data_IF_439502313886
#
_entry.id   IF_439502313886
#
_cell.length_a   1.000
_cell.length_b   1.000
_cell.length_c   1.000
_cell.angle_alpha   90.00
_cell.angle_beta   90.00
_cell.angle_gamma   90.00
#
_symmetry.space_group_name_H-M   'P 1'
#
loop_
_entity.id
_entity.type
_entity.pdbx_description
1 polymer ?
#
# COMPACT_ATOMS: atom_id res chain seq x y z
N UNK A 1 30.73 -29.36 -45.22
CA UNK A 1 30.67 -28.33 -43.82
C UNK A 1 29.43 -27.90 -43.80
N UNK A 2 28.88 -28.41 -43.44
CA UNK A 2 27.06 -27.79 -43.41
C UNK A 2 26.44 -28.53 -42.40
N UNK A 3 26.91 -29.32 -41.41
CA UNK A 3 26.15 -29.84 -40.44
C UNK A 3 26.55 -28.97 -38.96
N UNK A 4 27.35 -28.48 -38.77
CA UNK A 4 27.07 -27.11 -37.76
C UNK A 4 26.43 -25.82 -37.77
N UNK A 5 25.94 -25.20 -38.60
CA UNK A 5 25.16 -24.10 -39.04
C UNK A 5 23.57 -24.51 -39.06
N UNK A 6 23.22 -26.13 -39.47
CA UNK A 6 21.94 -26.93 -39.00
C UNK A 6 21.73 -26.80 -37.93
N UNK A 7 22.42 -27.45 -36.51
CA UNK A 7 22.72 -27.56 -35.12
C UNK A 7 22.40 -26.71 -34.90
N UNK A 8 23.18 -25.38 -34.67
CA UNK A 8 23.17 -23.92 -34.49
C UNK A 8 21.38 -23.64 -34.69
N UNK A 9 21.44 -23.59 -36.15
CA UNK A 9 19.79 -23.14 -36.01
C UNK A 9 18.34 -23.99 -35.33
N UNK A 10 18.97 -25.51 -35.18
CA UNK A 10 18.26 -25.90 -33.79
C UNK A 10 18.05 -25.66 -32.83
N UNK A 11 19.30 -25.36 -31.92
CA UNK A 11 19.35 -25.03 -31.13
C UNK A 11 19.06 -23.55 -30.43
N UNK A 12 18.77 -22.45 -31.80
CA UNK A 12 18.92 -20.97 -31.54
C UNK A 12 16.77 -21.50 -31.98
N UNK A 13 16.19 -22.18 -32.26
CA UNK A 13 14.63 -22.35 -32.47
C UNK A 13 14.50 -23.00 -31.21
N UNK A 14 15.19 -23.95 -30.33
CA UNK A 14 14.78 -24.73 -29.16
C UNK A 14 15.14 -23.52 -27.95
N UNK A 15 16.19 -22.72 -28.14
CA UNK A 15 15.87 -21.32 -26.91
C UNK A 15 14.81 -20.12 -27.31
N UNK A 16 14.35 -20.76 -28.55
CA UNK A 16 12.93 -19.58 -28.88
C UNK A 16 11.77 -20.42 -28.90
N UNK A 17 11.78 -21.71 -28.22
CA UNK A 17 10.96 -22.00 -27.94
C UNK A 17 10.25 -21.28 -26.54
N UNK A 18 9.53 -20.36 -27.00
CA UNK A 18 9.21 -19.37 -25.68
C UNK A 18 8.45 -20.21 -24.79
N UNK A 19 8.81 -19.76 -23.39
CA UNK A 19 7.75 -20.47 -21.85
C UNK A 19 6.77 -19.81 -22.58
N UNK A 20 5.57 -20.85 -23.39
CA UNK A 20 4.42 -20.93 -23.61
C UNK A 20 3.25 -20.74 -21.79
N UNK A 21 3.56 -19.54 -21.85
CA UNK A 21 1.95 -19.38 -20.52
C UNK A 21 1.23 -20.38 -20.24
N UNK A 22 1.03 -20.94 -19.48
CA UNK A 22 -0.18 -21.57 -19.65
C UNK A 22 -1.55 -21.26 -20.44
N UNK A 23 -2.07 -21.85 -21.43
CA UNK A 23 -2.76 -21.31 -22.04
C UNK A 23 -4.15 -20.84 -21.43
N UNK A 24 -4.44 -19.62 -21.41
CA UNK A 24 -5.83 -19.25 -20.72
C UNK A 24 -5.16 -17.78 -19.50
N UNK A 25 -4.06 -17.89 -19.31
CA UNK A 25 -3.74 -17.18 -17.63
C UNK A 25 -3.53 -15.66 -17.99
N UNK A 26 -4.10 -14.96 -17.65
CA UNK A 26 -3.96 -13.24 -17.72
C UNK A 26 -2.90 -13.21 -17.28
N UNK A 27 -1.69 -12.18 -17.30
CA UNK A 27 -0.48 -11.80 -16.17
C UNK A 27 -1.08 -11.24 -15.18
N UNK A 28 -0.52 -11.43 -14.12
CA UNK A 28 -0.79 -10.57 -12.72
C UNK A 28 -0.19 -9.47 -12.27
N UNK A 29 -0.17 -8.04 -11.70
CA UNK A 29 0.21 -7.72 -11.57
C UNK A 29 0.03 -7.31 -9.86
N UNK A 30 0.72 -7.46 -8.49
CA UNK A 30 0.53 -7.78 -7.63
C UNK A 30 1.24 -6.38 -6.72
N UNK A 31 0.06 -5.36 -6.17
CA UNK A 31 0.64 -4.11 -5.59
C UNK A 31 0.42 -4.54 -3.83
N UNK A 32 1.23 -4.07 -3.06
CA UNK A 32 1.04 -4.96 -1.69
C UNK A 32 0.53 -3.40 -1.12
N UNK A 33 0.58 -3.86 0.47
CA UNK A 33 0.29 -2.36 1.60
C UNK A 33 1.32 -2.17 2.07
N UNK A 34 0.95 -1.11 2.76
CA UNK A 34 1.55 0.04 3.66
C UNK A 34 2.60 -0.48 4.37
N UNK A 35 3.71 -0.37 4.13
CA UNK A 35 4.94 -0.88 5.39
C UNK A 35 5.05 -2.25 5.01
N UNK A 36 5.12 -2.86 3.88
CA UNK A 36 4.91 -4.58 3.67
C UNK A 36 6.01 -4.78 2.56
N UNK A 37 6.73 -3.89 2.18
CA UNK A 37 8.11 -3.74 1.31
C UNK A 37 9.10 -3.41 1.54
N UNK A 38 10.19 -4.32 0.73
CA UNK A 38 11.47 -3.92 0.81
C UNK A 38 11.81 -1.88 1.09
N UNK A 39 12.34 -1.44 1.33
CA UNK A 39 12.94 -0.22 1.22
C UNK A 39 14.47 0.18 1.25
N UNK A 40 15.11 0.68 0.35
CA UNK A 40 16.64 0.27 0.93
C UNK A 40 17.11 2.44 0.62
N UNK A 41 18.16 2.75 1.65
CA UNK A 41 18.77 4.09 1.47
C UNK A 41 19.78 4.30 1.37
N UNK A 42 20.36 5.41 1.34
CA UNK A 42 21.50 5.89 0.72
C UNK A 42 21.88 7.43 1.74
N UNK A 43 22.99 7.47 2.72
CA UNK A 43 22.96 8.63 2.89
C UNK A 43 24.44 9.16 2.37
N UNK A 44 23.78 10.53 2.06
CA UNK A 44 24.84 11.05 1.61
C UNK A 44 25.63 12.18 2.46
N UNK A 45 26.45 12.99 2.34
CA UNK A 45 27.31 14.47 2.52
C UNK A 45 26.27 15.08 3.31
N UNK A 46 24.86 15.54 2.68
CA UNK A 46 23.79 16.18 3.22
C UNK A 46 23.24 15.79 4.43
N UNK A 47 23.62 14.58 4.43
CA UNK A 47 23.00 14.14 6.23
C UNK A 47 22.70 14.39 7.05
N UNK A 48 22.46 15.28 7.91
CA UNK A 48 22.39 16.13 9.18
C UNK A 48 21.94 15.02 9.99
N UNK A 49 23.08 13.77 10.68
CA UNK A 49 22.37 13.22 11.95
C UNK A 49 21.99 13.54 13.02
N UNK A 50 20.90 12.84 13.75
CA UNK A 50 20.81 13.73 15.42
C UNK A 50 21.83 13.11 15.81
N UNK A 51 22.62 11.97 16.15
CA UNK A 51 23.83 11.17 16.67
C UNK A 51 24.76 10.83 15.74
N UNK A 52 26.11 10.59 15.92
CA UNK A 52 27.30 9.89 15.53
C UNK A 52 26.58 8.56 15.31
N UNK A 53 25.75 8.07 15.79
CA UNK A 53 25.19 6.48 15.66
C UNK A 53 24.30 6.50 14.04
N UNK A 54 23.59 7.52 14.00
CA UNK A 54 23.04 7.92 13.03
C UNK A 54 23.42 8.30 11.71
N UNK A 55 24.57 8.63 11.63
CA UNK A 55 25.66 8.87 10.69
C UNK A 55 26.30 8.15 10.00
N UNK A 56 26.68 6.58 10.36
CA UNK A 56 27.64 5.80 10.40
C UNK A 56 27.81 5.66 9.60
N UNK A 57 26.26 5.07 8.64
CA UNK A 57 26.50 4.70 7.50
C UNK A 57 26.64 5.89 6.36
N UNK A 58 26.86 7.18 6.37
CA UNK A 58 27.16 8.35 5.44
C UNK A 58 28.02 7.44 4.56
N UNK A 59 28.16 7.73 3.32
CA UNK A 59 29.05 7.39 2.10
C UNK A 59 29.44 5.91 1.92
N UNK A 60 28.35 4.71 2.64
CA UNK A 60 28.57 3.81 2.40
C UNK A 60 27.94 2.61 1.68
N UNK A 61 26.89 3.38 0.31
CA UNK A 61 26.13 3.23 -0.55
C UNK A 61 24.80 2.75 -0.36
N UNK A 62 24.09 2.25 -0.76
CA UNK A 62 22.88 1.27 -0.42
C UNK A 62 23.12 0.45 0.65
N UNK A 63 21.98 0.65 1.63
CA UNK A 63 21.28 -0.44 2.51
C UNK A 63 19.99 -0.21 2.65
N UNK A 64 19.46 -1.95 3.54
CA UNK A 64 18.24 -1.90 3.47
C UNK A 64 17.46 -0.79 4.61
N UNK A 65 16.64 -0.24 4.65
CA UNK A 65 16.07 0.57 5.77
C UNK A 65 14.71 -0.39 5.93
N UNK A 66 14.32 -0.63 5.07
CA UNK A 66 12.81 -1.08 5.82
C UNK A 66 12.57 -2.55 5.27
N UNK A 67 12.09 -3.64 5.47
CA UNK A 67 12.87 -3.89 7.07
C UNK A 67 13.68 -4.28 7.50
N UNK A 68 14.57 -3.86 8.54
CA UNK A 68 15.82 -4.25 9.03
C UNK A 68 15.52 -4.81 10.44
N UNK A 69 14.90 -6.20 10.84
CA UNK A 69 14.76 -6.16 12.31
C UNK A 69 15.85 -6.45 12.68
N UNK A 70 17.13 -6.92 12.33
CA UNK A 70 18.03 -7.36 13.23
C UNK A 70 18.59 -6.02 14.02
N UNK A 71 18.70 -4.74 12.73
CA UNK A 71 19.00 -4.01 13.79
C UNK A 71 18.38 -2.68 14.06
N UNK A 72 17.12 -3.00 14.39
CA UNK A 72 16.44 -2.43 15.33
C UNK A 72 15.71 -3.04 16.67
N UNK A 73 16.44 -4.43 16.74
CA UNK A 73 16.44 -5.06 18.30
C UNK A 73 17.54 -4.01 18.80
N UNK A 74 18.74 -3.64 18.41
CA UNK A 74 19.44 -2.57 19.09
C UNK A 74 18.58 -1.11 19.04
N UNK A 75 18.16 -0.88 20.47
CA UNK A 75 17.78 0.29 21.41
C UNK A 75 18.09 1.66 20.46
N UNK A 76 19.36 1.82 20.16
CA UNK A 76 20.01 3.05 19.69
C UNK A 76 19.92 3.24 18.29
N UNK A 77 19.72 2.42 17.18
CA UNK A 77 19.15 2.67 15.94
C UNK A 77 17.74 2.80 15.35
N UNK A 78 16.95 2.95 16.70
CA UNK A 78 15.50 3.07 16.32
C UNK A 78 15.13 4.31 16.23
N UNK A 79 16.05 5.36 16.65
CA UNK A 79 15.61 6.97 16.86
C UNK A 79 15.65 7.00 15.17
N UNK A 80 17.39 6.42 14.86
CA UNK A 80 17.65 6.91 13.40
C UNK A 80 16.89 6.25 12.54
N UNK A 81 16.45 4.95 12.65
CA UNK A 81 15.76 4.60 11.85
C UNK A 81 14.29 5.77 11.15
N UNK A 82 13.59 6.01 12.65
CA UNK A 82 12.57 6.74 12.73
C UNK A 82 13.17 8.55 12.23
N UNK A 83 14.22 8.79 12.22
CA UNK A 83 14.63 10.01 11.03
C UNK A 83 14.73 9.93 9.88
N UNK A 84 15.67 8.61 9.48
CA UNK A 84 15.90 8.15 8.44
C UNK A 84 14.62 7.69 7.51
N UNK A 85 13.37 7.28 7.92
CA UNK A 85 12.31 7.28 7.36
C UNK A 85 11.03 7.94 7.48
N UNK A 86 11.72 9.32 7.84
CA UNK A 86 10.40 10.58 8.10
C UNK A 86 10.53 10.94 6.57
N UNK A 87 9.77 11.75 6.21
CA UNK A 87 9.65 12.34 4.84
C UNK A 87 9.44 14.06 5.33
N UNK A 88 9.48 15.07 4.72
CA UNK A 88 9.09 16.35 4.85
C UNK A 88 8.20 16.84 3.54
N UNK A 89 7.23 17.30 3.91
CA UNK A 89 6.65 18.45 3.31
C UNK A 89 6.99 20.09 3.02
N UNK A 90 7.40 20.17 1.29
CA UNK A 90 7.39 21.45 0.70
C UNK A 90 6.61 22.06 0.82
N UNK A 91 5.64 23.60 1.75
CA UNK A 91 4.59 24.07 1.32
C UNK A 91 5.43 24.74 -0.13
N UNK A 92 6.76 25.64 -0.22
CA UNK A 92 6.74 25.96 -1.56
C UNK A 92 6.66 25.29 -2.66
N UNK A 93 6.75 23.95 -3.00
CA UNK A 93 6.96 23.10 -3.63
C UNK A 93 5.61 22.09 -3.58
N UNK A 94 4.85 22.30 -2.74
CA UNK A 94 3.58 21.33 -2.66
C UNK A 94 3.47 20.10 -3.10
N UNK A 95 4.59 19.79 -2.15
CA UNK A 95 5.04 18.30 -2.70
C UNK A 95 6.22 18.03 -0.91
N UNK A 96 6.06 16.11 -1.34
CA UNK A 96 6.73 15.41 0.11
C UNK A 96 8.31 14.64 -0.82
N UNK A 97 9.08 15.31 0.42
CA UNK A 97 10.72 14.38 -0.09
C UNK A 97 10.95 14.01 0.79
N UNK A 98 12.46 13.40 0.54
CA UNK A 98 12.92 12.59 2.07
C UNK A 98 13.74 14.23 3.06
N UNK A 99 14.10 13.38 3.88
CA UNK A 99 15.26 14.39 4.89
C UNK A 99 16.16 14.71 4.36
N UNK A 100 16.41 16.09 4.02
CA UNK A 100 17.85 15.92 3.16
C UNK A 100 18.75 15.18 3.87
N UNK A 101 19.47 15.17 2.23
CA UNK A 101 20.53 13.82 2.40
C UNK A 101 20.21 12.04 2.45
N UNK A 102 19.09 11.90 2.72
CA UNK A 102 18.45 10.72 2.82
C UNK A 102 18.32 10.43 1.34
N UNK A 103 18.60 9.27 0.95
CA UNK A 103 17.88 8.78 -0.48
C UNK A 103 17.34 7.82 -0.31
N UNK A 104 16.22 7.43 -1.08
CA UNK A 104 15.66 6.02 -1.08
C UNK A 104 15.41 5.32 -2.41
N UNK A 105 15.28 3.99 -2.13
CA UNK A 105 15.09 3.16 -3.58
C UNK A 105 13.89 2.43 -3.11
N UNK A 106 12.87 1.40 -4.35
CA UNK A 106 12.63 0.22 -4.04
C UNK A 106 13.07 -0.67 -4.93
N UNK A 107 14.03 -1.82 -4.48
CA UNK A 107 14.68 -2.78 -5.03
C UNK A 107 13.41 -4.00 -5.85
N UNK A 108 14.23 -4.49 -6.62
CA UNK A 108 13.03 -5.61 -7.16
C UNK A 108 12.00 -5.37 -7.86
N UNK A 109 11.53 -3.68 -8.41
CA UNK A 109 10.25 -3.52 -9.61
C UNK A 109 10.17 -4.28 -10.12
N UNK A 110 9.09 -5.04 -10.50
CA UNK A 110 8.86 -5.64 -11.42
C UNK A 110 8.63 -7.54 -11.08
N UNK A 111 9.50 -8.02 -10.07
CA UNK A 111 9.40 -8.92 -8.99
C UNK A 111 8.35 -9.17 -7.84
N UNK A 112 8.23 -9.75 -7.38
CA UNK A 112 7.43 -10.04 -6.05
C UNK A 112 8.30 -10.49 -4.87
N UNK A 113 9.58 -10.49 -5.36
CA UNK A 113 10.36 -10.55 -4.20
C UNK A 113 10.71 -9.47 -2.98
N UNK A 114 10.54 -8.42 -3.64
CA UNK A 114 10.45 -7.36 -2.27
C UNK A 114 9.37 -7.23 -1.10
N UNK A 115 8.50 -8.17 -1.01
CA UNK A 115 7.14 -7.88 -0.66
C UNK A 115 6.61 -9.58 -0.24
N UNK A 116 7.30 -10.75 -0.23
CA UNK A 116 6.89 -11.84 -0.53
C UNK A 116 7.55 -11.99 1.71
N UNK A 117 8.35 -11.05 1.99
CA UNK A 117 8.95 -11.31 2.96
C UNK A 117 9.40 -9.71 3.43
N UNK A 118 8.89 -9.17 4.24
CA UNK A 118 9.41 -7.64 4.49
C UNK A 118 10.87 -7.43 5.08
N UNK A 119 11.20 -8.58 5.79
CA UNK A 119 12.57 -8.64 6.56
C UNK A 119 12.99 -10.54 5.51
N UNK A 120 13.53 -10.28 4.41
CA UNK A 120 13.89 -11.39 3.03
C UNK A 120 15.11 -12.46 4.91
N UNK A 121 15.79 -11.81 5.97
CA UNK A 121 16.71 -12.60 6.69
C UNK A 121 15.74 -13.23 7.70
N UNK A 122 14.29 -13.12 7.62
CA UNK A 122 13.29 -13.69 8.28
C UNK A 122 12.33 -14.09 7.89
N UNK A 123 12.06 -15.21 7.44
CA UNK A 123 11.19 -15.59 5.98
C UNK A 123 10.16 -15.83 7.19
N UNK A 124 10.00 -15.85 8.82
CA UNK A 124 8.94 -16.09 9.49
C UNK A 124 8.22 -15.50 9.87
N UNK A 125 8.54 -14.39 9.17
CA UNK A 125 8.11 -12.76 9.21
C UNK A 125 7.32 -12.96 7.83
N UNK A 126 6.40 -13.29 7.12
CA UNK A 126 5.96 -13.34 5.76
C UNK A 126 4.75 -12.54 5.88
N UNK A 127 4.53 -11.73 4.39
CA UNK A 127 3.70 -11.13 4.34
C UNK A 127 2.77 -11.59 2.85
N UNK A 128 3.42 -11.62 1.78
CA UNK A 128 2.26 -11.97 0.52
C UNK A 128 3.04 -13.63 0.25
N UNK A 129 4.01 -13.91 1.11
CA UNK A 129 4.74 -15.47 0.61
C UNK A 129 3.57 -16.32 0.16
N UNK A 130 2.20 -16.54 1.01
CA UNK A 130 1.55 -17.80 0.85
C UNK A 130 1.27 -17.25 -0.47
N UNK A 131 0.58 -16.28 -0.68
CA UNK A 131 -0.09 -15.91 -1.73
C UNK A 131 0.18 -16.09 -3.13
N UNK A 132 1.62 -15.53 -2.94
CA UNK A 132 2.62 -15.75 -4.22
C UNK A 132 2.46 -17.29 -4.48
N UNK A 133 2.79 -18.41 -3.20
CA UNK A 133 3.38 -19.78 -3.13
C UNK A 133 2.22 -20.24 -3.98
N UNK A 134 0.91 -19.98 -3.76
CA UNK A 134 -0.48 -20.54 -4.05
C UNK A 134 -0.81 -19.82 -5.51
N UNK A 135 -0.40 -19.02 -6.12
CA UNK A 135 -0.39 -18.51 -7.50
C UNK A 135 0.52 -19.35 -8.30
N UNK A 136 1.79 -19.12 -7.85
CA UNK A 136 2.49 -19.91 -8.54
C UNK A 136 2.54 -22.03 -8.29
N UNK A 137 1.69 -22.70 -7.98
CA UNK A 137 0.86 -23.65 -8.13
C UNK A 137 -0.22 -23.38 -8.86
N UNK A 138 -0.67 -22.35 -9.64
CA UNK A 138 -1.66 -22.50 -10.04
C UNK A 138 -0.96 -22.00 -11.82
N UNK A 139 -0.10 -22.06 -11.95
CA UNK A 139 0.81 -21.94 -13.14
C UNK A 139 1.37 -20.53 -12.67
N UNK A 140 1.20 -19.34 -12.42
CA UNK A 140 1.95 -18.33 -12.32
C UNK A 140 3.05 -18.15 -12.41
N UNK A 141 3.83 -17.59 -12.45
CA UNK A 141 5.81 -18.03 -12.65
C UNK A 141 5.79 -15.93 -12.71
N UNK A 142 6.68 -15.42 -11.40
CA UNK A 142 7.55 -14.73 -11.11
C UNK A 142 8.48 -13.50 -12.16
N UNK A 143 7.97 -12.69 -12.69
CA UNK A 143 8.44 -11.83 -13.68
C UNK A 143 8.40 -12.37 -15.25
N UNK A 144 7.31 -13.70 -15.28
CA UNK A 144 6.96 -13.93 -16.42
C UNK A 144 5.45 -13.63 -16.76
N UNK A 145 4.49 -14.16 -16.05
CA UNK A 145 2.89 -14.03 -15.83
C UNK A 145 2.41 -13.55 -14.83
N UNK A 146 3.35 -13.41 -13.70
CA UNK A 146 2.61 -12.47 -12.06
C UNK A 146 4.17 -11.65 -12.27
N UNK A 147 4.16 -10.12 -11.87
CA UNK A 147 5.13 -9.53 -11.24
C UNK A 147 4.54 -8.37 -10.29
N UNK A 148 5.42 -8.24 -9.44
CA UNK A 148 5.54 -7.17 -8.60
C UNK A 148 6.02 -5.76 -8.50
N UNK A 149 4.72 -4.83 -7.88
CA UNK A 149 4.77 -3.40 -8.16
C UNK A 149 5.13 -2.69 -6.88
N UNK A 150 5.90 -2.93 -6.04
CA UNK A 150 6.42 -2.31 -4.90
C UNK A 150 6.75 -1.04 -5.16
N UNK A 151 6.47 -0.35 -4.12
CA UNK A 151 6.26 1.20 -3.94
C UNK A 151 6.90 1.94 -2.46
N UNK A 152 7.09 3.28 -2.46
CA UNK A 152 7.99 3.61 -1.57
C UNK A 152 6.46 4.06 -0.52
N UNK A 153 6.29 3.42 0.03
CA UNK A 153 4.77 3.56 0.92
C UNK A 153 4.67 4.64 2.06
N UNK A 154 6.14 5.65 2.10
CA UNK A 154 5.55 6.87 2.82
C UNK A 154 4.97 8.04 2.36
N UNK A 155 5.17 8.29 0.71
CA UNK A 155 4.40 8.32 -0.48
C UNK A 155 3.13 8.35 -0.47
N UNK A 156 2.04 9.07 -1.54
CA UNK A 156 1.14 9.03 -2.05
C UNK A 156 0.96 9.63 -3.65
N UNK A 157 -0.02 10.35 -3.75
CA UNK A 157 -0.52 11.65 -4.84
C UNK A 157 -1.17 12.37 -4.53
N UNK A 158 -0.77 13.50 -5.06
CA UNK A 158 -1.71 14.36 -4.21
C UNK A 158 -2.74 14.21 -5.62
N UNK A 159 -4.05 15.47 -5.73
CA UNK A 159 -5.20 16.06 -7.06
C UNK A 159 -4.39 16.20 -7.95
N UNK A 160 -5.17 15.73 -9.42
CA UNK A 160 -4.22 16.04 -10.58
C UNK A 160 -4.42 17.23 -10.60
N UNK A 161 -2.86 18.03 -11.37
CA UNK A 161 -2.25 18.60 -11.87
C UNK A 161 -1.52 19.48 -10.18
N UNK A 162 -1.35 18.51 -9.25
CA UNK A 162 -0.61 18.68 -7.70
C UNK A 162 0.77 18.02 -8.00
N UNK A 163 1.99 18.61 -7.50
CA UNK A 163 3.28 17.87 -7.73
C UNK A 163 3.39 16.31 -6.75
N UNK A 164 3.85 15.61 -7.03
CA UNK A 164 3.96 14.04 -6.23
C UNK A 164 5.10 13.33 -6.80
N UNK A 165 6.14 13.78 -6.82
CA UNK A 165 7.21 13.06 -7.76
C UNK A 165 7.49 11.88 -7.71
N UNK A 166 7.24 11.26 -6.05
CA UNK A 166 8.07 9.93 -5.64
C UNK A 166 6.56 9.36 -6.73
N UNK A 167 5.30 9.71 -5.99
CA UNK A 167 4.12 8.93 -6.80
C UNK A 167 3.95 9.18 -8.04
N UNK A 168 4.17 10.17 -8.51
CA UNK A 168 4.03 10.11 -10.26
C UNK A 168 5.25 9.30 -10.89
N UNK A 169 6.21 9.50 -10.01
CA UNK A 169 7.41 8.34 -11.09
C UNK A 169 6.57 6.70 -10.64
N UNK A 170 6.52 6.37 -9.45
CA UNK A 170 5.73 5.35 -9.55
C UNK A 170 4.36 4.67 -10.40
N UNK A 171 3.67 5.43 -10.68
CA UNK A 171 2.45 6.05 -11.44
C UNK A 171 2.83 5.45 -13.11
N UNK A 172 4.26 6.09 -13.31
CA UNK A 172 4.94 6.32 -14.70
C UNK A 172 5.38 4.51 -15.09
N UNK A 173 6.08 4.11 -14.26
CA UNK A 173 6.43 2.83 -13.56
C UNK A 173 5.50 1.54 -13.60
N UNK A 174 4.71 1.77 -13.33
CA UNK A 174 3.37 1.05 -13.19
C UNK A 174 2.83 0.94 -13.91
N UNK A 175 2.53 2.14 -15.03
CA UNK A 175 1.92 1.80 -16.18
C UNK A 175 2.66 0.87 -17.44
N UNK A 176 3.87 1.06 -17.25
CA UNK A 176 5.45 0.51 -17.85
C UNK A 176 4.92 -0.84 -17.57
N UNK A 177 4.90 -1.05 -16.00
CA UNK A 177 5.30 -2.97 -16.21
C UNK A 177 3.55 -3.11 -16.43
N UNK A 178 2.79 -2.61 -16.53
CA UNK A 178 1.30 -3.50 -17.15
C UNK A 178 1.86 -3.68 -18.12
N UNK A 179 2.16 -2.63 -19.41
CA UNK A 179 2.20 -2.86 -20.62
C UNK A 179 2.97 -3.64 -20.85
N UNK A 180 4.10 -3.84 -20.40
CA UNK A 180 4.97 -4.80 -20.12
C UNK A 180 4.13 -6.32 -20.01
N UNK A 181 3.99 -6.57 -19.04
CA UNK A 181 3.14 -7.27 -18.41
C UNK A 181 2.31 -7.77 -19.47
N UNK A 182 1.76 -6.86 -20.32
CA UNK A 182 0.26 -7.34 -21.51
C UNK A 182 1.67 -7.91 -22.63
N UNK A 183 2.12 -7.23 -22.67
CA UNK A 183 3.61 -7.70 -24.38
C UNK A 183 4.19 -8.91 -24.38
N UNK A 184 4.51 -9.41 -23.12
CA UNK A 184 5.31 -10.59 -22.47
C UNK A 184 4.22 -11.81 -22.86
N UNK A 185 2.97 -11.65 -22.38
CA UNK A 185 2.16 -12.29 -22.37
C UNK A 185 0.73 -12.23 -23.88
N UNK A 186 1.14 -11.82 -24.79
CA UNK A 186 0.70 -12.21 -26.52
C UNK A 186 -0.40 -11.21 -26.18
N UNK A 187 -0.19 -9.89 -25.92
CA UNK A 187 -1.45 -8.48 -25.69
C UNK A 187 -2.46 -9.43 -24.57
N UNK A 188 -2.69 -9.71 -23.74
CA UNK A 188 -3.46 -10.15 -22.90
C UNK A 188 -3.69 -8.98 -22.17
N UNK A 189 -5.14 -8.69 -21.32
CA UNK A 189 -4.99 -7.48 -20.33
C UNK A 189 -4.82 -8.39 -19.13
N UNK A 190 -4.21 -7.55 -18.53
CA UNK A 190 -3.40 -7.98 -16.91
C UNK A 190 -4.75 -7.58 -16.13
N UNK A 191 -4.20 -8.55 -15.26
CA UNK A 191 -5.09 -8.17 -13.43
C UNK A 191 -4.25 -7.73 -12.92
N UNK A 192 -4.75 -5.99 -12.27
CA UNK A 192 -3.90 -5.48 -11.16
C UNK A 192 -4.66 -6.11 -9.66
N UNK A 193 -4.04 -7.09 -8.86
CA UNK A 193 -4.17 -7.39 -7.60
C UNK A 193 -3.52 -6.51 -6.62
N UNK A 194 -4.41 -6.21 -5.82
CA UNK A 194 -3.85 -5.49 -4.26
C UNK A 194 -4.07 -5.81 -3.62
N UNK A 195 -3.31 -5.31 -2.35
CA UNK A 195 -3.93 -5.47 -0.34
C UNK A 195 -3.61 -4.25 0.07
N UNK A 196 -5.01 -3.69 0.41
CA UNK A 196 -4.93 -2.61 1.72
C UNK A 196 -4.85 -1.34 1.08
N UNK A 197 -3.82 -0.65 1.61
CA UNK A 197 -3.02 0.69 0.68
C UNK A 197 -3.00 0.96 -1.04
N UNK A 198 -2.42 -0.63 -1.41
CA UNK A 198 -1.78 -0.80 -2.67
C UNK A 198 -3.55 -0.42 -3.25
N UNK A 199 -4.61 -0.68 -2.62
CA UNK A 199 -5.56 -0.94 -3.36
C UNK A 199 -6.04 0.82 -3.72
N UNK A 200 -5.92 1.97 -2.96
CA UNK A 200 -5.85 2.92 -3.18
C UNK A 200 -5.07 3.76 -3.93
N UNK A 201 -3.78 3.23 -4.01
CA UNK A 201 -2.90 3.94 -5.25
C UNK A 201 -3.31 3.51 -6.33
N UNK A 202 -3.50 2.23 -6.65
CA UNK A 202 -4.12 1.28 -7.78
C UNK A 202 -5.24 1.99 -8.43
N UNK A 203 -6.04 1.84 -7.63
CA UNK A 203 -7.51 2.72 -7.83
C UNK A 203 -6.82 4.04 -8.18
N UNK A 204 -6.39 5.23 -7.82
CA UNK A 204 -5.50 6.61 -8.49
C UNK A 204 -4.87 6.18 -9.35
N UNK A 205 -4.22 5.40 -9.78
CA UNK A 205 -3.47 5.48 -10.84
C UNK A 205 -4.12 5.11 -12.14
N UNK A 206 -5.85 3.68 -11.94
CA UNK A 206 -6.36 3.53 -12.85
C UNK A 206 -7.28 4.87 -13.77
N UNK A 207 -8.03 5.68 -12.47
CA UNK A 207 -8.84 6.82 -12.65
C UNK A 207 -7.77 7.87 -13.73
N UNK A 208 -7.04 8.13 -13.83
CA UNK A 208 -5.65 8.70 -14.14
C UNK A 208 -5.53 8.61 -15.42
N UNK A 209 -5.86 6.90 -15.59
CA UNK A 209 -5.36 6.77 -17.46
C UNK A 209 -6.56 6.78 -18.38
N UNK A 210 -6.24 6.88 -19.28
CA UNK A 210 -7.81 7.26 -20.77
C UNK A 210 -8.31 5.89 -20.26
N UNK A 211 -9.16 5.88 -20.73
CA UNK A 211 -10.34 4.68 -20.73
C UNK A 211 -9.84 3.80 -21.80
N UNK A 212 -9.51 4.38 -22.89
CA UNK A 212 -8.81 3.31 -23.99
C UNK A 212 -8.00 2.47 -23.74
N UNK A 213 -6.88 3.46 -22.60
CA UNK A 213 -5.81 2.22 -22.11
C UNK A 213 -6.18 1.32 -21.03
N UNK A 214 -7.31 1.76 -20.18
CA UNK A 214 -7.73 1.30 -18.94
C UNK A 214 -8.32 -0.22 -19.37
N UNK A 215 -8.99 0.16 -20.89
CA UNK A 215 -9.88 -1.11 -21.39
C UNK A 215 -8.57 -1.85 -22.40
N UNK A 216 -7.61 -1.13 -22.93
CA UNK A 216 -6.30 -2.25 -23.72
C UNK A 216 -6.29 -3.40 -22.52
N UNK A 217 -5.30 -2.38 -21.41
CA UNK A 217 -4.92 -3.21 -20.45
C UNK A 217 -4.91 -3.45 -19.53
N UNK A 218 -5.81 -3.56 -19.03
CA UNK A 218 -6.08 -3.78 -17.63
C UNK A 218 -7.77 -4.84 -18.19
N UNK A 219 -7.73 -6.66 -17.38
CA UNK A 219 -8.77 -6.84 -17.61
C UNK A 219 -9.37 -6.93 -16.37
N UNK A 220 -9.09 -7.22 -15.25
CA UNK A 220 -9.65 -6.84 -14.20
C UNK A 220 -8.93 -5.71 -12.91
N UNK A 221 -9.46 -5.30 -12.28
CA UNK A 221 -8.61 -5.04 -11.08
C UNK A 221 -9.50 -5.53 -9.59
N UNK A 222 -8.47 -6.41 -8.89
CA UNK A 222 -9.11 -6.60 -7.70
C UNK A 222 -8.48 -6.82 -6.36
N UNK A 223 -8.87 -5.52 -5.52
CA UNK A 223 -8.49 -5.22 -4.59
C UNK A 223 -9.02 -5.82 -3.29
N UNK A 224 -8.16 -5.96 -2.71
CA UNK A 224 -7.96 -7.08 -1.17
C UNK A 224 -8.20 -6.18 -0.28
N UNK A 225 -9.09 -5.97 0.83
CA UNK A 225 -9.09 -5.37 2.09
C UNK A 225 -8.58 -4.00 1.80
N UNK A 226 -9.26 -3.48 0.42
CA UNK A 226 -8.86 -1.99 0.82
C UNK A 226 -9.59 -0.91 1.77
N UNK A 227 -8.63 0.10 1.98
CA UNK A 227 -9.46 0.94 2.76
C UNK A 227 -10.08 2.07 2.25
N UNK A 228 -11.12 2.25 1.41
CA UNK A 228 -12.31 2.82 0.36
C UNK A 228 -12.38 4.41 1.26
N UNK A 229 -12.86 4.12 2.63
CA UNK A 229 -13.01 5.40 3.13
C UNK A 229 -12.04 5.68 4.33
N UNK A 230 -10.78 5.38 4.73
CA UNK A 230 -9.73 5.30 5.53
C UNK A 230 -10.17 4.35 6.30
N UNK A 231 -9.20 4.84 7.86
CA UNK A 231 -9.16 3.83 9.03
C UNK A 231 -9.60 4.98 10.28
N UNK A 232 -9.67 4.69 11.37
CA UNK A 232 -10.10 4.68 12.63
C UNK A 232 -8.42 4.47 13.21
N UNK A 233 -8.18 3.27 13.01
CA UNK A 233 -6.77 3.29 13.27
C UNK A 233 -5.70 4.31 13.01
N UNK A 234 -5.94 4.76 11.41
CA UNK A 234 -5.18 5.87 11.09
C UNK A 234 -4.96 7.10 12.19
N UNK A 235 -6.53 7.12 12.73
CA UNK A 235 -5.96 8.39 13.96
C UNK A 235 -5.37 7.71 14.85
N UNK A 236 -5.56 6.93 15.67
CA UNK A 236 -5.10 6.04 16.27
C UNK A 236 -3.78 6.18 16.75
N UNK A 237 -3.26 5.96 15.41
CA UNK A 237 -1.80 5.95 15.13
C UNK A 237 -0.75 6.93 15.20
N UNK A 238 -1.23 8.20 14.61
CA UNK A 238 -1.00 9.76 14.69
C UNK A 238 -0.77 10.03 16.47
N UNK A 239 -1.49 9.10 17.08
CA UNK A 239 -1.75 9.52 18.74
C UNK A 239 -0.43 8.74 19.30
N UNK A 240 -0.69 7.50 18.95
CA UNK A 240 -0.32 6.22 20.01
C UNK A 240 1.01 5.94 19.15
N UNK A 241 1.23 6.16 18.40
CA UNK A 241 2.88 5.51 16.64
C UNK A 241 1.94 4.09 16.52
N UNK A 242 3.31 3.60 15.82
CA UNK A 242 2.76 2.22 15.70
C UNK A 242 4.31 1.26 15.08
N UNK A 243 4.76 0.39 16.09
CA UNK A 243 5.78 -0.22 16.45
C UNK A 243 5.85 -1.67 15.25
N UNK A 244 5.13 -1.22 13.98
CA UNK A 244 5.32 -1.85 12.82
C UNK A 244 5.08 -3.64 13.36
N UNK A 245 4.37 -3.98 13.77
CA UNK A 245 4.61 -5.16 14.48
C UNK A 245 6.08 -5.97 14.97
N UNK A 246 6.55 -4.51 15.97
CA UNK A 246 7.83 -5.10 16.52
C UNK A 246 7.79 -5.55 18.00
N UNK A 247 7.62 -6.38 18.41
CA UNK A 247 7.01 -5.88 20.20
C UNK A 247 7.77 -5.31 21.03
N UNK A 248 9.25 -5.10 20.80
CA UNK A 248 10.18 -4.90 21.65
C UNK A 248 10.80 -2.99 20.84
N UNK A 249 9.80 -2.51 20.04
CA UNK A 249 10.33 -1.15 19.65
C UNK A 249 8.94 -0.44 20.48
N UNK A 250 9.55 0.64 21.24
CA UNK A 250 8.38 1.53 21.39
C UNK A 250 7.32 2.48 20.24
N UNK A 251 6.18 2.14 20.38
CA UNK A 251 5.43 2.40 19.20
C UNK A 251 5.63 4.30 18.97
N UNK A 252 5.54 4.68 20.35
CA UNK A 252 6.01 6.36 20.15
C UNK A 252 7.23 6.54 20.11
N UNK A 253 8.11 6.07 20.24
CA UNK A 253 9.70 5.81 19.34
C UNK A 253 9.48 6.23 17.63
N UNK A 254 8.32 5.75 17.13
CA UNK A 254 8.19 6.16 15.66
C UNK A 254 7.25 6.83 15.62
N UNK A 255 6.30 7.62 16.11
CA UNK A 255 5.72 8.49 15.95
C UNK A 255 5.75 9.70 14.98
N UNK A 256 6.75 10.16 15.20
CA UNK A 256 7.45 11.54 14.28
C UNK A 256 7.61 11.03 12.31
N UNK A 257 8.08 9.60 12.46
CA UNK A 257 8.43 9.25 11.19
C UNK A 257 6.90 9.12 10.39
N UNK A 258 5.69 8.07 11.31
CA UNK A 258 4.35 8.34 11.16
C UNK A 258 3.61 8.94 10.88
N UNK A 259 3.62 10.03 11.55
CA UNK A 259 3.26 11.55 11.42
C UNK A 259 3.89 12.42 10.01
N UNK A 260 4.93 12.15 9.63
CA UNK A 260 5.61 12.95 8.60
C UNK A 260 4.95 12.50 7.68
N UNK A 261 4.69 11.13 7.03
CA UNK A 261 4.46 10.63 5.62
C UNK A 261 3.24 10.65 5.19
N UNK A 262 3.02 11.14 3.72
CA UNK A 262 1.83 11.36 3.27
C UNK A 262 0.99 10.14 3.27
N UNK A 263 1.23 9.08 2.79
CA UNK A 263 0.39 8.07 3.30
C UNK A 263 -0.48 7.53 4.79
N UNK A 264 -0.17 8.68 5.82
CA UNK A 264 -0.40 8.40 6.72
C UNK A 264 -1.86 9.24 6.83
N UNK A 265 -1.90 10.19 6.15
CA UNK A 265 -3.25 11.13 5.98
C UNK A 265 -3.94 10.65 4.90
N UNK A 266 -3.73 9.82 3.86
CA UNK A 266 -4.14 9.26 3.24
C UNK A 266 -5.03 7.83 3.96
N UNK A 267 -4.74 7.66 4.88
CA UNK A 267 -5.63 6.64 5.85
C UNK A 267 -6.24 7.10 6.72
N UNK A 268 -6.77 8.31 7.13
CA UNK A 268 -7.61 9.21 7.92
C UNK A 268 -9.19 9.16 7.38
N UNK A 269 -9.88 8.83 8.18
CA UNK A 269 -11.62 8.48 7.46
C UNK A 269 -11.76 9.46 7.30
N UNK A 270 -12.41 9.01 6.02
CA UNK A 270 -13.24 10.23 4.76
C UNK A 270 -14.81 10.52 5.30
N UNK A 271 -15.30 11.32 5.69
CA UNK A 271 -16.63 11.96 5.88
C UNK A 271 -17.52 11.43 5.21
N UNK A 272 -17.67 10.85 3.72
CA UNK A 272 -18.39 10.31 2.96
C UNK A 272 -18.46 8.75 3.04
N UNK A 273 -17.91 8.21 4.19
CA UNK A 273 -18.04 6.80 4.44
C UNK A 273 -17.91 6.93 5.92
N UNK A 274 -17.90 7.60 6.80
CA UNK A 274 -17.80 7.05 7.79
C UNK A 274 -18.57 8.49 8.57
N UNK A 275 -19.22 9.50 7.87
CA UNK A 275 -20.12 10.74 8.49
C UNK A 275 -19.24 11.67 9.01
N UNK A 276 -19.94 13.11 8.41
CA UNK A 276 -19.10 14.10 9.14
C UNK A 276 -19.43 14.19 10.53
N UNK A 277 -20.43 13.70 11.13
CA UNK A 277 -20.67 14.05 12.55
C UNK A 277 -20.52 12.39 13.56
N UNK A 278 -20.15 11.55 12.81
CA UNK A 278 -20.16 9.98 14.05
C UNK A 278 -18.57 10.06 14.76
N UNK A 279 -18.88 10.47 16.10
CA UNK A 279 -17.36 10.51 16.45
C UNK A 279 -16.68 9.14 16.51
N UNK A 280 -15.52 9.23 16.02
CA UNK A 280 -14.26 8.60 15.86
C UNK A 280 -13.34 8.25 16.97
N UNK A 281 -12.75 9.76 17.64
CA UNK A 281 -12.02 9.96 18.51
C UNK A 281 -13.04 10.95 19.77
N UNK A 282 -13.03 10.43 21.24
CA UNK A 282 -13.73 10.81 22.41
C UNK A 282 -13.24 11.54 23.16
N UNK A 283 -12.69 12.86 23.90
CA UNK A 283 -12.06 13.63 24.53
C UNK A 283 -13.35 13.63 25.48
N UNK A 284 -12.82 14.16 27.12
CA UNK A 284 -13.15 14.82 27.95
C UNK A 284 -14.78 15.91 27.67
N UNK A 285 -13.91 16.55 26.82
CA UNK A 285 -14.56 18.20 26.17
C UNK A 285 -14.97 18.10 24.74
N UNK A 286 -14.53 17.12 23.82
CA UNK A 286 -14.58 17.17 22.62
C UNK A 286 -14.66 15.62 22.08
N UNK A 287 -15.71 15.66 21.16
CA UNK A 287 -15.42 14.35 20.05
C UNK A 287 -15.21 14.99 18.47
N UNK A 288 -14.08 13.82 17.88
CA UNK A 288 -13.89 14.06 16.50
C UNK A 288 -14.31 13.12 16.14
N UNK A 289 -15.04 13.30 14.33
CA UNK A 289 -15.55 12.59 13.62
C UNK A 289 -14.82 12.88 12.31
N UNK A 290 -15.16 12.16 11.22
CA UNK A 290 -14.26 12.19 10.32
C UNK A 290 -14.60 13.49 9.16
N UNK A 291 -15.21 14.24 10.10
CA UNK A 291 -15.44 15.87 9.53
C UNK A 291 -14.40 16.88 10.21
N UNK A 292 -14.10 16.52 11.51
CA UNK A 292 -13.27 17.33 12.26
C UNK A 292 -11.84 16.76 12.14
N UNK A 293 -11.25 16.06 10.91
CA UNK A 293 -9.92 15.77 10.91
C UNK A 293 -9.18 16.40 11.15
N UNK A 294 -9.11 18.02 10.41
CA UNK A 294 -8.45 19.41 10.47
C UNK A 294 -8.16 19.76 12.03
N UNK A 295 -9.59 19.63 12.54
CA UNK A 295 -9.16 20.13 14.27
C UNK A 295 -8.60 18.99 14.64
N UNK A 296 -8.96 17.45 14.38
CA UNK A 296 -8.21 16.89 15.21
C UNK A 296 -6.51 16.46 14.76
N UNK A 297 -6.16 16.80 13.76
CA UNK A 297 -4.63 17.59 13.58
C UNK A 297 -4.00 17.99 14.27
N UNK A 298 -4.73 19.41 14.80
CA UNK A 298 -4.41 20.83 15.24
C UNK A 298 -3.95 20.03 16.97
N UNK A 299 -4.90 19.81 17.40
CA UNK A 299 -5.23 19.60 18.68
C UNK A 299 -4.09 17.92 19.29
N UNK A 300 -3.80 17.59 17.98
CA UNK A 300 -2.65 16.14 18.46
C UNK A 300 -1.46 17.21 18.16
N UNK A 301 -0.92 18.05 18.01
CA UNK A 301 -0.05 18.72 17.63
C UNK A 301 0.75 18.43 16.40
N UNK A 302 -0.11 18.92 15.33
CA UNK A 302 0.04 17.66 14.00
C UNK A 302 -0.58 19.28 12.96
N UNK A 303 -0.52 20.44 13.56
CA UNK A 303 -1.40 21.53 12.57
C UNK A 303 -0.65 21.92 11.47
N UNK A 304 0.66 21.70 11.00
CA UNK A 304 1.36 21.75 9.65
C UNK A 304 0.53 20.24 8.13
N UNK A 305 -0.10 19.27 9.02
CA UNK A 305 -0.50 18.27 8.35
C UNK A 305 -1.62 18.69 7.88
N UNK A 306 -2.29 20.32 8.41
CA UNK A 306 -3.72 20.64 7.93
C UNK A 306 -3.98 21.08 6.48
N UNK A 307 -3.03 21.61 5.93
CA UNK A 307 -3.00 22.14 4.86
C UNK A 307 -2.23 20.90 3.55
N UNK A 308 -1.61 20.55 3.67
CA UNK A 308 -1.59 18.76 3.31
C UNK A 308 -2.61 18.15 3.15
N UNK A 309 -3.71 17.79 4.20
CA UNK A 309 -4.90 17.18 4.40
C UNK A 309 -5.63 17.85 3.27
N UNK A 310 -5.92 18.81 3.71
CA UNK A 310 -7.06 19.43 3.04
C UNK A 310 -7.28 19.52 1.11
N UNK A 311 -5.73 20.10 1.24
CA UNK A 311 -5.30 20.47 -0.54
C UNK A 311 -4.86 19.15 -1.09
N UNK A 312 -4.42 17.96 -0.63
CA UNK A 312 -3.71 16.86 -1.15
C UNK A 312 -5.02 15.26 -0.98
N UNK A 313 -5.31 15.37 0.07
CA UNK A 313 -5.92 14.36 0.46
C UNK A 313 -7.59 14.34 0.16
N UNK A 314 -8.44 15.38 1.19
CA UNK A 314 -10.01 15.58 1.07
C UNK A 314 -9.99 15.65 -0.47
N UNK A 315 -9.70 16.37 -1.20
CA UNK A 315 -10.43 16.11 -2.83
C UNK A 315 -10.08 15.06 -3.53
N UNK A 316 -9.27 13.95 -2.93
CA UNK A 316 -9.16 12.57 -3.48
C UNK A 316 -10.48 11.60 -2.65
N UNK A 317 -10.31 11.48 -1.37
CA UNK A 317 -11.56 11.05 -0.31
C UNK A 317 -12.30 11.44 0.34
N UNK A 318 -13.03 12.82 0.63
CA UNK A 318 -13.50 13.59 1.14
C UNK A 318 -14.98 13.10 0.35
N UNK A 319 -15.03 12.55 -0.78
CA UNK A 319 -16.61 12.50 -1.68
C UNK A 319 -16.54 10.99 -2.18
N UNK A 320 -17.44 10.62 -2.96
CA UNK A 320 -18.00 9.27 -3.31
C UNK A 320 -16.49 9.09 -4.56
N UNK A 321 -15.89 8.10 -4.38
CA UNK A 321 -14.69 7.15 -5.24
C UNK A 321 -15.44 7.24 -6.92
N UNK A 322 -14.93 7.64 -7.93
CA UNK A 322 -15.13 7.51 -9.38
C UNK A 322 -14.73 5.75 -9.39
N UNK A 323 -15.91 4.95 -10.39
CA UNK A 323 -15.34 3.91 -10.67
C UNK A 323 -14.42 3.93 -11.50
N UNK A 324 -13.37 2.78 -11.80
CA UNK A 324 -12.04 2.70 -12.26
C UNK A 324 -12.66 2.29 -13.74
N UNK A 325 -13.89 1.99 -14.19
CA UNK A 325 -14.02 1.74 -15.43
C UNK A 325 -13.39 0.62 -15.93
N UNK A 326 -13.03 -0.59 -15.51
CA UNK A 326 -12.81 -1.83 -15.65
C UNK A 326 -13.55 -3.12 -15.12
N UNK A 327 -13.78 -3.85 -15.28
CA UNK A 327 -13.88 -5.04 -14.20
C UNK A 327 -13.14 -4.84 -12.69
N UNK A 328 -14.33 -4.78 -11.73
CA UNK A 328 -13.92 -4.93 -10.49
C UNK A 328 -14.48 -6.45 -9.97
N UNK A 329 -13.35 -6.88 -8.41
CA UNK A 329 -14.12 -7.54 -7.83
C UNK A 329 -13.25 -7.48 -6.76
N UNK A 330 -14.08 -6.62 -5.12
CA UNK A 330 -13.30 -6.23 -4.17
C UNK A 330 -13.19 -7.37 -3.50
N UNK A 331 -12.04 -7.80 -2.88
CA UNK A 331 -12.77 -8.83 -1.52
C UNK A 331 -12.33 -8.30 -0.34
N UNK A 332 -13.52 -8.61 0.70
CA UNK A 332 -13.33 -7.57 1.77
C UNK A 332 -13.28 -8.70 3.24
N UNK A 333 -12.44 -8.70 4.30
CA UNK A 333 -12.64 -9.04 5.56
C UNK A 333 -14.08 -8.78 6.09
N UNK A 334 -14.73 -9.73 6.84
CA UNK A 334 -15.98 -9.22 8.14
C UNK A 334 -15.73 -9.79 9.06
N UNK A 335 -16.32 -9.70 10.25
CA UNK A 335 -16.78 -10.22 11.60
C UNK A 335 -15.65 -10.26 12.50
N UNK A 336 -14.40 -9.33 11.87
CA UNK A 336 -12.95 -8.93 13.17
C UNK A 336 -13.24 -7.53 13.86
N UNK A 337 -13.54 -8.17 15.02
CA UNK A 337 -13.37 -6.57 16.14
C UNK A 337 -12.50 -5.41 15.81
N UNK A 338 -12.68 -4.48 14.76
CA UNK A 338 -12.23 -3.34 14.35
C UNK A 338 -12.46 -2.20 15.48
N UNK A 339 -11.31 -1.24 15.47
CA UNK A 339 -11.27 0.06 15.82
C UNK A 339 -12.60 0.90 15.76
N UNK A 340 -13.17 1.26 16.24
CA UNK A 340 -14.24 1.67 15.72
C UNK A 340 -14.12 3.26 16.27
N UNK A 341 -13.94 3.29 17.97
CA UNK A 341 -14.09 4.54 18.42
C UNK A 341 -12.63 4.84 19.55
N UNK A 342 -11.76 5.40 19.10
CA UNK A 342 -10.84 5.85 20.30
C UNK A 342 -11.52 6.74 21.48
N UNK A 343 -11.17 6.36 22.66
CA UNK A 343 -12.00 6.93 23.89
C UNK A 343 -10.68 7.17 24.61
N UNK A 344 -10.21 8.48 25.07
CA UNK A 344 -9.39 9.08 26.02
C UNK A 344 -10.10 9.04 27.22
N UNK A 345 -8.98 9.40 28.27
CA UNK A 345 -9.83 9.13 29.55
C UNK A 345 -9.89 10.79 30.05
N UNK A 346 -9.25 11.40 29.26
CA UNK A 346 -9.28 13.10 29.52
C UNK A 346 -9.32 14.13 28.10
N UNK A 347 -8.35 14.83 28.44
CA UNK A 347 -8.71 15.59 27.32
C UNK A 347 -6.85 15.66 26.46
N UNK A 348 -6.06 15.07 27.25
CA UNK A 348 -4.46 14.41 27.10
C UNK A 348 -4.33 13.51 26.31
N UNK A 349 -3.93 13.49 25.12
CA UNK A 349 -3.61 12.78 23.90
C UNK A 349 -2.57 11.68 24.13
N UNK A 350 -1.94 12.12 25.55
CA UNK A 350 -0.37 11.29 25.59
C UNK A 350 -1.14 9.96 27.09
N UNK A 351 -2.22 10.08 27.14
CA UNK A 351 -3.14 9.11 27.94
C UNK A 351 -3.23 7.75 27.22
N UNK A 352 -3.32 6.93 27.69
CA UNK A 352 -3.61 5.42 26.98
C UNK A 352 -4.78 5.65 26.69
N UNK A 353 -5.45 5.24 25.38
CA UNK A 353 -7.05 5.50 25.36
C UNK A 353 -7.32 4.01 25.65
N UNK A 354 -8.71 3.31 25.46
CA UNK A 354 -9.33 2.61 25.32
C UNK A 354 -10.16 2.48 24.19
N UNK A 355 -10.36 1.40 23.21
CA UNK A 355 -10.84 1.15 22.51
C UNK A 355 -11.98 0.32 22.04
N UNK A 356 -13.73 1.33 21.29
CA UNK A 356 -14.41 0.61 20.76
C UNK A 356 -14.35 -0.03 19.48
N UNK A 357 -14.29 -1.28 19.89
CA UNK A 357 -14.82 -1.94 18.66
C UNK A 357 -15.95 -2.20 17.86
N UNK A 358 -15.83 -1.96 16.43
CA UNK A 358 -17.03 -2.33 15.70
C UNK A 358 -16.49 -3.98 14.83
N UNK A 359 -17.45 -3.93 13.33
CA UNK A 359 -16.97 -4.48 12.54
C UNK A 359 -15.91 -3.92 11.75
N UNK A 360 -15.64 -5.39 11.16
CA UNK A 360 -14.08 -5.22 9.87
C UNK A 360 -13.49 -6.04 9.91
N UNK A 361 -11.85 -6.04 9.76
CA UNK A 361 -10.71 -7.24 9.19
C UNK A 361 -9.45 -7.29 10.85
N UNK A 362 -10.37 -6.14 11.65
CA UNK A 362 -9.36 -5.95 12.50
C UNK A 362 -8.24 -4.88 12.03
N UNK A 363 -8.68 -4.16 10.80
CA UNK A 363 -7.29 -3.11 10.20
C UNK A 363 -8.57 -2.24 9.77
N UNK A 364 -9.33 -2.47 8.45
CA UNK A 364 -10.24 -1.49 7.86
C UNK A 364 -11.41 -1.95 8.57
N UNK A 365 -12.12 -1.11 8.75
CA UNK A 365 -13.32 -0.48 9.20
C UNK A 365 -14.44 -1.19 8.33
N UNK A 366 -15.45 -2.26 8.34
CA UNK A 366 -16.40 -2.51 7.50
C UNK A 366 -17.21 -1.20 6.90
N UNK A 367 -17.44 -0.45 7.32
CA UNK A 367 -17.96 0.92 6.94
C UNK A 367 -16.66 1.98 5.87
N UNK A 368 -15.90 1.44 5.45
CA UNK A 368 -14.87 1.92 5.10
C UNK A 368 -14.36 0.97 3.74
N UNK A 369 -14.30 -0.25 4.33
CA UNK A 369 -14.38 -1.41 3.16
C UNK A 369 -15.49 -1.51 1.90
N UNK A 370 -16.96 -1.38 2.43
CA UNK A 370 -17.87 -1.27 1.53
C UNK A 370 -18.17 0.49 0.94
N UNK A 371 -17.56 1.14 1.08
CA UNK A 371 -18.15 2.44 0.98
C UNK A 371 -18.26 2.68 -0.45
N UNK A 372 -17.51 1.88 -1.39
CA UNK A 372 -17.76 2.21 -2.93
C UNK A 372 -18.71 0.84 -3.46
N UNK A 373 -19.34 0.04 -2.15
CA UNK A 373 -20.19 -0.88 -2.72
C UNK A 373 -21.75 -0.67 -3.72
N UNK A 374 -22.43 0.61 -2.81
CA UNK A 374 -23.61 1.59 -3.98
C UNK A 374 -23.24 2.28 -5.11
N UNK A 375 -22.18 2.85 -4.81
CA UNK A 375 -21.46 3.81 -6.12
C UNK A 375 -20.80 3.19 -6.90
N UNK A 376 -20.47 1.74 -7.20
CA UNK A 376 -19.75 1.27 -8.16
C UNK A 376 -20.84 0.51 -8.50
N UNK A 377 -21.58 -0.27 -7.91
CA UNK A 377 -22.76 -1.33 -8.29
C UNK A 377 -23.62 -0.50 -9.43
N UNK A 378 -24.31 0.69 -9.52
CA UNK A 378 -24.86 2.00 -9.99
C UNK A 378 -25.00 2.07 -11.35
N UNK A 379 -23.11 1.95 -11.39
CA UNK A 379 -22.60 2.80 -12.77
C UNK A 379 -22.10 1.83 -13.83
N UNK A 380 -23.18 0.18 -14.21
CA UNK A 380 -23.42 -0.13 -15.54
C UNK A 380 -21.86 -1.08 -15.60
N UNK A 381 -21.07 -0.94 -14.65
CA UNK A 381 -19.58 -1.85 -14.89
C UNK A 381 -20.00 -3.14 -14.39
N UNK A 382 -19.03 -3.99 -14.88
CA UNK A 382 -18.52 -5.17 -14.10
C UNK A 382 -18.22 -4.99 -12.40
N UNK A 383 -18.68 -4.97 -11.51
CA UNK A 383 -18.76 -4.93 -10.34
C UNK A 383 -19.35 -5.63 -9.18
N UNK A 384 -17.99 -6.62 -8.68
CA UNK A 384 -18.22 -7.04 -7.60
C UNK A 384 -17.59 -7.32 -6.28
N UNK A 385 -18.64 -7.03 -4.90
CA UNK A 385 -18.16 -7.55 -3.57
C UNK A 385 -17.89 -8.94 -3.12
N UNK A 386 -16.98 -9.26 -2.54
CA UNK A 386 -17.13 -10.86 -1.86
C UNK A 386 -16.66 -10.32 -0.08
N UNK A 387 -17.81 -10.81 0.61
CA UNK A 387 -17.35 -10.98 2.32
C UNK A 387 -16.64 -11.51 2.47
N UNK A 388 -15.47 -12.24 3.17
CA UNK A 388 -14.97 -12.94 3.52
C UNK A 388 -15.43 -13.24 4.96
N UNK A 389 -16.40 -13.94 5.95
CA UNK A 389 -16.48 -13.89 6.88
C UNK A 389 -15.18 -15.00 8.26
N UNK A 390 -15.73 -13.87 9.05
CA UNK A 390 -14.34 -13.91 10.27
C UNK A 390 -13.13 -14.33 9.57
N UNK A 391 -12.52 -13.04 8.72
CA UNK A 391 -11.68 -13.30 8.20
C UNK A 391 -10.67 -11.63 8.99
N UNK A 392 -9.47 -11.90 9.37
CA UNK A 392 -8.65 -11.08 9.69
C UNK A 392 -7.43 -10.34 8.08
N UNK A 393 -7.55 -8.88 8.41
CA UNK A 393 -6.63 -8.19 7.07
C UNK A 393 -5.53 -9.22 6.60
N UNK A 394 -4.80 -9.29 7.25
CA UNK A 394 -3.65 -9.99 7.07
C UNK A 394 -3.84 -11.71 6.32
N UNK A 395 -5.22 -12.03 7.22
CA UNK A 395 -5.50 -13.64 6.88
C UNK A 395 -5.93 -13.83 5.50
N UNK A 396 -6.64 -12.79 4.92
CA UNK A 396 -6.96 -12.98 3.61
C UNK A 396 -5.62 -13.36 2.82
N UNK A 397 -4.61 -13.22 2.99
CA UNK A 397 -3.19 -13.33 1.90
C UNK A 397 -2.72 -14.80 2.54
N UNK A 398 -3.16 -15.52 3.45
CA UNK A 398 -3.21 -17.13 3.81
C UNK A 398 -4.17 -17.95 4.05
N UNK A 399 -4.83 -17.66 4.34
CA UNK A 399 -5.92 -18.90 4.59
C UNK A 399 -6.74 -19.35 3.69
N UNK A 400 -6.51 -20.74 3.40
CA UNK A 400 -6.82 -21.55 2.06
C UNK A 400 -7.88 -20.71 1.29
N UNK A 401 -9.47 -20.67 2.24
CA UNK A 401 -10.73 -20.64 1.66
C UNK A 401 -10.61 -19.11 0.84
N UNK A 402 -9.93 -17.87 1.73
CA UNK A 402 -9.56 -16.84 1.25
C UNK A 402 -9.10 -16.84 -0.06
N UNK A 403 -8.22 -17.48 -0.09
CA UNK A 403 -6.79 -17.52 -1.37
C UNK A 403 -7.54 -18.23 -2.55
N UNK A 404 -8.44 -19.43 -2.15
CA UNK A 404 -9.49 -19.85 -2.97
C UNK A 404 -10.22 -19.32 -3.81
N UNK A 405 -11.01 -18.40 -3.40
CA UNK A 405 -11.61 -16.65 -3.75
C UNK A 405 -10.96 -15.93 -4.56
N UNK A 406 -9.93 -15.51 -3.94
CA UNK A 406 -9.01 -14.27 -4.57
C UNK A 406 -8.50 -14.83 -6.14
N UNK A 407 -8.00 -16.36 -6.14
CA UNK A 407 -7.31 -16.89 -6.94
C UNK A 407 -8.05 -16.90 -8.25
N UNK A 408 -9.48 -17.54 -7.90
CA UNK A 408 -10.88 -17.56 -8.92
C UNK A 408 -11.02 -16.34 -9.10
N UNK A 409 -10.93 -15.13 -8.60
CA UNK A 409 -11.54 -14.00 -9.18
C UNK A 409 -10.05 -13.30 -10.32
N UNK A 410 -8.87 -13.63 -9.97
CA UNK A 410 -8.04 -13.26 -10.52
C UNK A 410 -7.42 -14.10 -12.11
N UNK A 411 -8.26 -15.27 -12.00
CA UNK A 411 -8.64 -16.13 -13.30
C UNK A 411 -9.59 -15.61 -13.98
N UNK A 412 -10.79 -15.39 -13.33
CA UNK A 412 -11.86 -14.81 -13.92
C UNK A 412 -11.38 -13.52 -15.08
N UNK A 413 -10.75 -12.77 -15.73
CA UNK A 413 -10.33 -12.04 -16.30
C UNK A 413 -11.11 -11.99 -17.76
N UNK A 414 -11.72 -13.32 -18.23
CA UNK A 414 -12.45 -13.10 -19.73
C UNK A 414 -13.45 -12.09 -19.72
#
# INVERSE_FOLDING_TARGET
MAIPLLLALLLLAVALAAVQAAPGLHPVVLVPGYGTNELDARLTELYQPSSPVCGARKGEGWFRLYLNYSALQDPANVPCFAEQMSSVYDPAADDYSNVAGVETRVPFFGSTQAFRYPDPDRKNFSYMSTFVERLEKTGYRDGETMFGAPYDFRYAVGPVGRPSRVGDAFFRALKSLVERASGLNGGRPVVIATHSFGGLLAHQFLIRQPLAWRRRFVGRFVPIAAPWGGLVRGMQTLVSGNNLGLPFVDPRALLRQGRSQQSSLWRLPSPAAFGAATPLVTTKSKNYSAGDVADYLVSIGLGEAVGPYESRVLPLFGGELPHPGVPVTTVVGVGVGTPERIVFPGDDFDATPSVVAGDGDGVVNLVSAVAVETSWSHRGGDFRMVKVSNMSHNALLVDDRALEIIIQEIQRAD
#
